data_IF_518868538936
#
_entry.id   IF_518868538936
#
_cell.length_a   1.000
_cell.length_b   1.000
_cell.length_c   1.000
_cell.angle_alpha   90.00
_cell.angle_beta   90.00
_cell.angle_gamma   90.00
#
_symmetry.space_group_name_H-M   'P 1'
#
loop_
_entity.id
_entity.type
_entity.pdbx_description
1 polymer ?
#
# COMPACT_ATOMS: atom_id res chain seq x y z
N UNK A 1 13.34 3.24 -10.03
CA UNK A 1 12.99 2.20 -10.00
C UNK A 1 12.34 1.82 -11.77
N UNK A 2 11.73 1.16 -12.08
CA UNK A 2 11.68 0.83 -13.25
C UNK A 2 10.45 1.19 -13.97
N UNK A 3 9.60 1.35 -12.32
CA UNK A 3 8.21 1.82 -12.48
C UNK A 3 6.83 1.87 -11.81
N UNK A 4 5.98 2.26 -11.27
CA UNK A 4 5.21 2.91 -9.97
C UNK A 4 3.50 2.70 -10.27
N UNK A 5 2.90 2.85 -9.21
CA UNK A 5 1.72 2.92 -9.10
C UNK A 5 0.93 3.30 -8.43
N UNK A 6 0.51 4.24 -8.35
CA UNK A 6 -0.47 5.34 -6.91
C UNK A 6 -2.22 4.54 -6.85
N UNK A 7 -2.30 3.90 -5.78
CA UNK A 7 -3.87 3.85 -5.54
C UNK A 7 -4.80 4.35 -4.46
N UNK A 8 -5.53 5.01 -4.35
CA UNK A 8 -6.39 5.49 -3.41
C UNK A 8 -6.62 3.80 -2.30
N UNK A 9 -6.45 4.36 -1.29
CA UNK A 9 -7.39 2.83 0.05
C UNK A 9 -8.57 2.27 -0.83
N UNK A 10 -9.13 2.48 -2.05
CA UNK A 10 -9.93 1.68 -2.73
C UNK A 10 -9.09 0.29 -4.02
N UNK A 11 -7.74 0.95 -4.19
CA UNK A 11 -7.26 -0.01 -4.58
C UNK A 11 -7.34 0.94 -6.24
N UNK A 12 -7.99 2.00 -6.37
CA UNK A 12 -8.51 2.42 -7.79
C UNK A 12 -7.14 3.22 -8.19
N UNK A 13 -6.75 2.79 -9.52
CA UNK A 13 -5.69 3.63 -10.13
C UNK A 13 -5.76 5.28 -10.16
N UNK A 14 -4.98 5.89 -9.15
CA UNK A 14 -5.22 7.65 -9.72
C UNK A 14 -4.43 8.17 -10.97
N UNK A 15 -3.68 7.69 -11.52
CA UNK A 15 -3.55 8.13 -12.91
C UNK A 15 -4.19 7.54 -13.87
N UNK A 16 -5.38 7.98 -14.73
CA UNK A 16 -5.78 7.33 -15.85
C UNK A 16 -4.60 6.65 -16.79
N UNK A 17 -5.50 5.85 -17.86
CA UNK A 17 -5.04 4.84 -18.35
C UNK A 17 -3.50 3.57 -17.97
N UNK A 18 -3.56 3.84 -16.58
CA UNK A 18 -2.71 3.14 -16.22
C UNK A 18 -3.42 1.84 -14.71
N UNK A 19 -4.65 1.99 -15.56
CA UNK A 19 -5.36 0.78 -14.58
C UNK A 19 -4.54 -0.66 -14.66
N UNK A 20 -3.91 -1.82 -13.49
CA UNK A 20 -3.21 -2.76 -13.74
C UNK A 20 -2.21 -2.61 -14.96
N UNK A 21 -1.41 -1.60 -14.70
CA UNK A 21 -0.44 -1.81 -15.60
C UNK A 21 0.68 -0.44 -14.72
N UNK A 22 1.66 -0.77 -14.72
CA UNK A 22 3.02 -0.26 -14.34
C UNK A 22 3.16 1.23 -15.31
N UNK A 23 3.16 2.55 -14.44
CA UNK A 23 4.03 3.17 -15.17
C UNK A 23 5.12 3.61 -15.18
N UNK A 24 5.57 3.89 -16.48
CA UNK A 24 7.73 3.91 -16.13
C UNK A 24 7.76 5.19 -15.28
N UNK A 25 9.14 5.12 -14.67
CA UNK A 25 9.32 5.64 -13.82
C UNK A 25 10.52 6.84 -15.10
N UNK A 26 9.56 7.62 -15.12
CA UNK A 26 10.11 9.23 -16.20
C UNK A 26 9.61 10.61 -15.35
N UNK A 27 10.68 10.94 -15.33
CA UNK A 27 10.16 12.81 -14.83
C UNK A 27 9.04 13.36 -14.90
N UNK A 28 8.34 13.48 -16.25
CA UNK A 28 7.03 13.30 -16.58
C UNK A 28 6.25 12.35 -15.75
N UNK A 29 6.28 11.66 -15.70
CA UNK A 29 5.25 10.69 -14.78
C UNK A 29 5.32 10.86 -13.12
N UNK A 30 6.42 11.48 -12.63
CA UNK A 30 6.83 11.27 -11.60
C UNK A 30 6.18 13.25 -11.35
N UNK A 31 5.77 14.29 -12.01
CA UNK A 31 5.54 15.15 -11.78
C UNK A 31 4.19 14.86 -12.10
N UNK A 32 3.55 14.04 -13.31
CA UNK A 32 2.22 13.84 -13.46
C UNK A 32 1.67 13.60 -11.55
N UNK A 33 2.55 12.37 -10.42
CA UNK A 33 1.95 12.18 -9.83
C UNK A 33 1.49 13.23 -8.64
N UNK A 34 3.05 13.72 -8.69
CA UNK A 34 3.02 14.98 -7.49
C UNK A 34 2.09 16.03 -7.79
N UNK A 35 1.39 16.49 -9.40
CA UNK A 35 0.34 17.18 -9.19
C UNK A 35 -1.07 17.08 -8.92
N UNK A 36 -1.36 15.51 -9.30
CA UNK A 36 -2.19 14.68 -8.44
C UNK A 36 -2.73 14.67 -7.20
N UNK A 37 -1.48 14.36 -6.35
CA UNK A 37 -1.18 14.80 -4.88
C UNK A 37 -1.71 16.00 -4.45
N UNK A 38 -1.10 17.54 -5.57
CA UNK A 38 -1.91 18.79 -4.73
C UNK A 38 -3.29 18.90 -4.90
N UNK A 39 -4.35 18.28 -5.52
CA UNK A 39 -5.42 17.92 -5.57
C UNK A 39 -6.05 16.92 -5.20
N UNK A 40 -5.94 16.12 -4.40
CA UNK A 40 -6.29 15.07 -3.99
C UNK A 40 -7.38 15.30 -3.03
N UNK A 41 -8.46 15.14 -2.94
CA UNK A 41 -9.75 14.97 -2.36
C UNK A 41 -10.65 13.95 -2.26
N UNK A 42 -9.86 12.74 -2.52
CA UNK A 42 -11.06 11.34 -2.60
C UNK A 42 -11.47 10.80 -0.99
N UNK A 43 -12.68 10.58 -1.40
CA UNK A 43 -13.49 10.29 -0.09
C UNK A 43 -12.68 8.62 0.54
N UNK A 44 -12.30 8.68 1.75
CA UNK A 44 -11.78 7.31 1.98
C UNK A 44 -12.78 6.76 2.90
N UNK A 45 -12.76 5.23 3.33
CA UNK A 45 -13.43 4.77 4.50
C UNK A 45 -11.75 4.48 5.51
N UNK A 46 -10.69 4.68 5.28
CA UNK A 46 -9.80 4.99 6.00
C UNK A 46 -9.17 3.49 6.56
N UNK A 47 -9.22 3.04 5.82
CA UNK A 47 -9.00 1.28 5.27
C UNK A 47 -8.25 1.16 4.70
N UNK A 48 -6.63 0.49 4.85
CA UNK A 48 -5.81 -0.07 4.08
C UNK A 48 -5.88 -0.69 3.29
N UNK A 49 -6.92 -2.06 3.99
CA UNK A 49 -6.85 -3.21 3.43
C UNK A 49 -7.06 -3.66 1.69
N UNK A 50 -8.41 -2.84 1.36
CA UNK A 50 -8.59 -2.97 -0.04
C UNK A 50 -7.67 -2.64 -0.95
N UNK A 51 -6.87 -1.47 -0.93
CA UNK A 51 -5.57 -1.12 -1.76
C UNK A 51 -4.53 -1.83 -1.26
N UNK A 52 -4.46 -2.54 -0.77
CA UNK A 52 -3.23 -3.26 -0.37
C UNK A 52 -3.72 -4.96 -1.02
N UNK A 53 -4.98 -5.33 -1.01
CA UNK A 53 -5.52 -6.44 -1.63
C UNK A 53 -5.00 -6.66 -2.93
N UNK A 54 -5.74 -4.93 -3.51
CA UNK A 54 -6.00 -5.05 -4.88
C UNK A 54 -4.15 -4.51 -5.37
N UNK A 55 -3.08 -4.31 -4.85
CA UNK A 55 -2.12 -3.75 -5.50
C UNK A 55 -1.04 -5.17 -5.33
N UNK A 56 -1.65 -5.92 -4.32
CA UNK A 56 -0.79 -7.60 -4.30
C UNK A 56 -1.32 -8.40 -5.65
N UNK A 57 -3.12 -8.27 -5.99
CA UNK A 57 -3.87 -8.84 -6.78
C UNK A 57 -3.30 -8.24 -8.58
N UNK A 58 -3.11 -6.93 -8.57
CA UNK A 58 -2.79 -6.61 -9.79
C UNK A 58 -1.40 -6.47 -10.27
N UNK A 59 -0.51 -6.06 -9.01
CA UNK A 59 1.25 -6.15 -9.79
C UNK A 59 1.95 -6.69 -8.84
N UNK A 60 1.44 -7.67 -7.67
CA UNK A 60 2.37 -8.24 -7.57
C UNK A 60 2.47 -9.53 -7.97
N UNK A 61 3.51 -9.60 -8.91
CA UNK A 61 3.90 -11.15 -9.58
C UNK A 61 5.24 -12.03 -9.82
N UNK A 62 5.74 -13.08 -9.70
CA UNK A 62 6.81 -13.64 -9.24
C UNK A 62 7.97 -13.29 -10.20
N UNK A 63 7.90 -12.71 -11.33
CA UNK A 63 9.31 -12.00 -11.74
C UNK A 63 9.29 -10.93 -12.02
N UNK A 64 8.49 -9.65 -11.13
CA UNK A 64 9.26 -8.30 -10.77
C UNK A 64 9.01 -8.04 -9.35
N UNK A 65 10.05 -7.67 -8.94
CA UNK A 65 10.64 -7.19 -7.08
C UNK A 65 9.43 -6.15 -7.30
N UNK A 66 8.35 -6.05 -6.35
CA UNK A 66 7.36 -5.15 -5.62
C UNK A 66 7.99 -4.84 -4.56
N UNK A 67 7.48 -3.16 -4.28
CA UNK A 67 7.03 -3.46 -3.12
C UNK A 67 5.86 -2.08 -2.94
N UNK A 68 5.31 -2.77 -1.89
CA UNK A 68 3.75 -1.69 -1.33
C UNK A 68 4.39 -0.87 -0.19
N UNK A 69 3.90 0.51 -0.41
CA UNK A 69 4.11 1.78 0.50
C UNK A 69 2.53 1.76 0.90
N UNK A 70 2.04 1.93 2.23
CA UNK A 70 0.93 1.72 2.43
C UNK A 70 1.02 3.32 3.31
N UNK A 71 0.84 4.39 2.97
CA UNK A 71 0.19 5.40 3.86
C UNK A 71 -1.33 5.42 4.44
N UNK A 72 -0.89 5.64 5.68
CA UNK A 72 -2.57 6.16 6.41
C UNK A 72 -1.90 6.50 7.88
N UNK A 73 -3.23 6.91 8.27
CA UNK A 73 -3.23 7.43 9.91
C UNK A 73 -4.41 7.00 11.08
N UNK A 74 -5.11 6.35 10.11
CA UNK A 74 -6.37 5.32 10.96
C UNK A 74 -6.69 4.10 10.20
N UNK A 75 -7.21 2.97 10.68
CA UNK A 75 -7.54 1.06 10.53
C UNK A 75 -9.45 1.45 11.42
N UNK A 76 -10.09 1.38 10.41
CA UNK A 76 -11.54 1.79 11.08
C UNK A 76 -12.50 0.34 10.75
N UNK A 77 -11.52 -1.15 10.66
CA UNK A 77 -12.27 -2.06 10.49
C UNK A 77 -11.94 -2.89 11.67
N UNK A 78 -12.75 -3.60 12.36
CA UNK A 78 -13.09 -4.40 13.56
C UNK A 78 -11.67 -5.00 13.80
N UNK A 79 -11.46 -6.34 12.85
CA UNK A 79 -10.49 -7.16 13.51
C UNK A 79 -9.34 -7.21 12.84
N UNK A 80 -7.44 -7.27 13.61
CA UNK A 80 -6.83 -7.40 12.73
C UNK A 80 -6.25 -9.00 12.50
N UNK A 81 -5.89 -9.44 13.12
CA UNK A 81 -5.58 -10.84 12.91
C UNK A 81 -6.53 -11.74 11.25
N UNK A 82 -7.80 -11.20 11.45
CA UNK A 82 -8.55 -11.86 9.94
C UNK A 82 -7.58 -11.27 9.01
N UNK A 83 -7.52 -10.35 8.87
CA UNK A 83 -7.02 -8.93 7.93
C UNK A 83 -5.89 -9.65 7.44
N UNK A 84 -4.60 -9.09 8.52
CA UNK A 84 -2.98 -9.62 8.83
C UNK A 84 -2.91 -10.98 7.57
N UNK A 85 -3.68 -11.98 8.00
CA UNK A 85 -3.13 -13.28 7.72
C UNK A 85 -4.29 -13.91 6.26
N UNK A 86 -5.11 -12.92 5.83
CA UNK A 86 -5.94 -12.75 4.77
C UNK A 86 -4.66 -11.90 3.61
N UNK A 87 -4.18 -10.70 4.08
CA UNK A 87 -2.95 -10.44 3.18
C UNK A 87 -1.76 -10.77 3.41
N UNK A 88 -1.38 -11.57 4.27
CA UNK A 88 -0.39 -12.25 4.12
C UNK A 88 -0.11 -13.68 3.92
N UNK A 89 -1.17 -14.20 3.67
CA UNK A 89 -1.18 -15.88 2.72
C UNK A 89 -1.85 -15.04 1.26
N UNK A 90 -2.30 -14.28 0.59
CA UNK A 90 -2.68 -13.24 -0.61
C UNK A 90 -0.73 -13.36 -1.52
N UNK A 91 -0.10 -12.55 -0.36
CA UNK A 91 0.88 -12.30 -0.51
C UNK A 91 2.18 -13.50 -0.71
N UNK A 92 1.71 -14.74 -1.23
CA UNK A 92 2.23 -16.00 -1.06
C UNK A 92 3.78 -15.77 -1.16
N UNK A 93 4.59 -16.89 -0.45
CA UNK A 93 6.08 -17.01 -0.56
C UNK A 93 6.24 -18.05 -1.67
N UNK A 94 7.19 -17.39 -2.48
CA UNK A 94 7.82 -18.23 -3.49
C UNK A 94 8.69 -19.17 -3.40
N UNK A 95 9.08 -20.37 -4.33
CA UNK A 95 10.15 -21.49 -3.98
C UNK A 95 11.39 -20.79 -3.64
N UNK A 96 12.14 -19.81 -3.64
CA UNK A 96 13.23 -18.83 -3.39
C UNK A 96 12.99 -18.46 -2.25
N UNK A 97 11.26 -18.76 -0.85
CA UNK A 97 11.74 -18.51 -0.18
C UNK A 97 11.06 -16.44 0.21
N UNK A 98 11.52 -15.80 -0.83
CA UNK A 98 10.93 -14.49 -1.03
C UNK A 98 9.53 -14.03 -1.07
N UNK A 99 8.61 -13.26 -0.61
CA UNK A 99 6.90 -13.07 -1.31
C UNK A 99 6.95 -12.14 -2.35
N UNK A 100 5.84 -12.35 -3.17
CA UNK A 100 5.33 -11.86 -3.88
C UNK A 100 5.45 -10.21 -4.18
N UNK A 101 5.28 -9.67 -2.96
CA UNK A 101 6.33 -8.22 -2.64
C UNK A 101 6.30 -8.10 -1.19
N UNK A 102 7.17 -6.96 -0.78
CA UNK A 102 7.38 -6.44 0.50
C UNK A 102 6.48 -5.37 0.27
N UNK A 103 5.75 -5.52 1.72
CA UNK A 103 4.66 -4.49 1.87
C UNK A 103 5.17 -3.84 3.38
N UNK A 104 5.31 -2.43 2.93
CA UNK A 104 5.92 -1.40 4.32
C UNK A 104 4.60 -0.31 4.43
N UNK A 105 4.69 0.20 5.51
CA UNK A 105 4.10 1.51 5.76
C UNK A 105 4.76 2.51 6.72
N UNK A 106 3.79 3.62 5.98
CA UNK A 106 4.26 4.84 7.07
C UNK A 106 3.18 5.52 7.04
N UNK A 107 3.22 5.98 8.94
CA UNK A 107 2.07 6.25 9.31
C UNK A 107 2.24 8.09 9.55
N UNK A 108 1.35 8.56 9.64
CA UNK A 108 1.20 9.79 9.91
C UNK A 108 0.28 10.52 10.79
N UNK A 109 0.37 11.63 11.39
CA UNK A 109 -0.76 11.81 12.34
C UNK A 109 -1.68 12.81 11.42
N UNK A 110 -2.98 12.93 11.56
CA UNK A 110 -4.44 13.67 11.97
C UNK A 110 -5.20 13.98 13.20
N UNK A 111 -6.18 14.87 12.99
CA UNK A 111 -6.60 15.40 14.08
C UNK A 111 -7.77 14.28 14.69
N UNK A 112 -7.85 13.07 13.94
CA UNK A 112 -9.18 12.24 14.43
C UNK A 112 -8.01 10.50 13.94
N UNK A 113 -6.81 10.78 14.33
CA UNK A 113 -6.49 9.42 14.07
C UNK A 113 -6.46 8.59 15.38
N UNK A 114 -6.16 7.22 15.03
CA UNK A 114 -6.19 6.31 16.21
C UNK A 114 -4.67 5.38 16.08
N UNK A 115 -4.22 4.89 17.29
CA UNK A 115 -3.31 3.91 17.04
C UNK A 115 -3.51 2.89 16.79
N UNK A 116 -4.44 2.63 15.78
CA UNK A 116 -5.38 1.13 15.37
C UNK A 116 -4.61 0.99 14.10
N UNK A 117 -3.88 1.63 12.81
CA UNK A 117 -3.42 2.13 12.17
C UNK A 117 -1.49 1.53 12.38
N UNK A 118 -1.36 2.07 13.27
CA UNK A 118 0.39 1.91 13.87
C UNK A 118 -0.32 0.07 14.13
N UNK A 119 -0.66 -0.42 15.06
CA UNK A 119 -0.86 -1.93 15.76
C UNK A 119 -1.04 -2.54 13.81
N UNK A 120 -2.20 -2.36 13.10
CA UNK A 120 -2.14 -3.05 11.80
C UNK A 120 -0.62 -3.09 11.33
N UNK A 121 -0.16 -2.03 10.79
CA UNK A 121 1.05 -2.17 9.85
C UNK A 121 2.25 -2.70 10.62
N UNK A 122 2.18 -2.45 12.03
CA UNK A 122 3.63 -3.22 12.83
C UNK A 122 3.15 -4.86 12.33
N UNK A 123 2.22 -5.41 12.40
CA UNK A 123 2.56 -7.08 12.52
C UNK A 123 2.26 -7.05 11.02
N UNK A 124 1.12 -6.34 10.22
CA UNK A 124 1.52 -6.30 8.62
C UNK A 124 2.75 -6.42 8.27
N UNK A 125 3.80 -5.41 8.42
CA UNK A 125 4.76 -5.63 7.41
C UNK A 125 5.66 -6.13 8.01
N UNK A 126 6.09 -6.93 9.24
CA UNK A 126 6.62 -7.68 9.92
C UNK A 126 6.87 -9.40 9.18
N UNK A 127 5.15 -9.64 9.08
CA UNK A 127 4.77 -10.74 8.10
C UNK A 127 5.35 -10.68 6.96
N UNK A 128 5.41 -9.51 6.20
CA UNK A 128 5.46 -9.25 4.59
C UNK A 128 7.13 -9.04 4.28
N UNK A 129 7.71 -9.01 5.16
CA UNK A 129 9.30 -8.68 4.92
C UNK A 129 9.26 -6.95 4.45
N UNK A 130 8.65 -6.15 5.28
CA UNK A 130 8.98 -5.00 5.83
C UNK A 130 9.03 -4.31 6.46
N UNK A 131 8.45 -3.18 6.22
CA UNK A 131 9.15 -2.18 7.50
C UNK A 131 8.13 -1.25 7.99
N UNK A 132 7.70 -0.65 9.15
CA UNK A 132 6.66 0.46 9.72
C UNK A 132 7.70 1.30 10.02
N UNK A 133 7.47 2.73 9.65
CA UNK A 133 8.23 3.74 9.74
C UNK A 133 6.60 4.58 10.58
N UNK A 134 6.41 5.29 11.72
CA UNK A 134 5.91 6.53 12.06
C UNK A 134 6.25 7.36 12.10
N UNK A 135 5.56 8.63 11.76
CA UNK A 135 6.27 10.28 11.73
C UNK A 135 6.05 10.51 13.57
N UNK A 136 6.92 11.39 14.43
CA UNK A 136 6.66 11.71 15.68
C UNK A 136 5.86 12.89 15.43
N UNK A 137 5.03 13.17 16.75
CA UNK A 137 3.91 14.48 16.41
C UNK A 137 4.49 15.49 16.58
#
# INVERSE_FOLDING_TARGET
>A
VKGFQILNDMGTSMISGYDGRWMPDTPSTRNSAIKMFENWSVVSNSSPVEGVEMALRKYAKPNITTSIYVFGDDYTGSSYDPVIDRLTKQNKQLSNGRRLAKIHGVGFLSVNSTDRFSILMRELTKRNDGTYIALPP
#
